data_IF_887033420185
#
_entry.id   IF_887033420185
#
_cell.length_a   1.000
_cell.length_b   1.000
_cell.length_c   1.000
_cell.angle_alpha   90.00
_cell.angle_beta   90.00
_cell.angle_gamma   90.00
#
_symmetry.space_group_name_H-M   'P 1'
#
loop_
_entity.id
_entity.type
_entity.pdbx_description
1 polymer ?
#
# COMPACT_ATOMS: atom_id res chain seq x y z
N UNK A 1 30.66 14.78 15.72
CA UNK A 1 29.38 14.75 14.41
C UNK A 1 29.02 13.43 14.71
N UNK A 2 28.02 12.73 15.17
CA UNK A 2 26.91 11.36 15.49
C UNK A 2 26.41 11.37 14.19
N UNK A 3 27.32 10.42 13.33
CA UNK A 3 26.10 9.76 12.11
C UNK A 3 25.40 8.88 12.12
N UNK A 4 24.17 9.24 12.60
CA UNK A 4 23.10 8.09 12.81
C UNK A 4 22.58 7.13 11.19
N UNK A 5 23.49 6.76 10.99
CA UNK A 5 23.20 5.92 10.43
C UNK A 5 21.83 5.01 10.34
N UNK A 6 20.92 5.05 9.57
CA UNK A 6 19.58 4.79 9.46
C UNK A 6 19.65 3.38 8.25
N UNK A 7 19.89 2.35 9.05
CA UNK A 7 19.44 1.04 8.83
C UNK A 7 18.41 0.62 8.00
N UNK A 8 17.98 1.09 6.85
CA UNK A 8 16.89 0.39 6.57
C UNK A 8 16.53 -1.24 6.81
N UNK A 9 15.94 -1.35 7.89
CA UNK A 9 15.73 -2.84 8.34
C UNK A 9 14.14 -3.16 7.37
N UNK A 10 15.04 -4.10 5.98
CA UNK A 10 14.03 -5.08 5.67
C UNK A 10 14.33 -5.52 4.31
N UNK A 11 15.14 -5.91 4.08
CA UNK A 11 15.33 -7.74 3.49
C UNK A 11 14.91 -8.07 1.76
N UNK A 12 15.92 -7.76 1.15
CA UNK A 12 15.99 -8.15 -0.42
C UNK A 12 15.98 -9.49 -0.14
N UNK A 13 14.59 -10.34 -0.77
CA UNK A 13 14.59 -11.70 -1.12
C UNK A 13 13.48 -11.60 -2.37
N UNK A 14 13.39 -11.93 -3.68
CA UNK A 14 13.31 -12.48 -5.28
C UNK A 14 13.39 -13.87 -5.23
N UNK A 15 13.11 -14.83 -5.63
CA UNK A 15 11.52 -14.93 -6.23
C UNK A 15 10.32 -15.88 -5.79
N UNK A 16 9.38 -15.66 -5.69
CA UNK A 16 7.98 -16.40 -5.64
C UNK A 16 7.07 -16.19 -6.52
N UNK A 17 6.71 -17.08 -8.04
CA UNK A 17 5.59 -16.63 -8.60
C UNK A 17 4.56 -17.37 -7.85
N UNK A 18 3.20 -16.24 -7.74
CA UNK A 18 2.08 -16.29 -7.43
C UNK A 18 2.28 -15.62 -6.24
N UNK A 19 1.19 -14.64 -6.42
CA UNK A 19 0.42 -13.68 -5.01
C UNK A 19 -0.66 -14.45 -4.54
N UNK A 20 0.07 -15.33 -3.53
CA UNK A 20 -1.14 -16.16 -2.97
C UNK A 20 -1.81 -15.42 -1.77
N UNK A 21 -2.11 -13.80 -1.93
CA UNK A 21 -2.67 -13.04 -0.88
C UNK A 21 -1.62 -12.92 0.34
N UNK A 22 -0.85 -11.60 0.76
CA UNK A 22 -0.49 -11.22 1.81
C UNK A 22 -1.61 -12.23 2.56
N UNK A 23 -1.30 -12.85 3.98
CA UNK A 23 -2.42 -13.64 4.76
C UNK A 23 -3.22 -12.41 5.15
N UNK A 24 -4.45 -12.12 4.45
CA UNK A 24 -5.11 -11.51 4.71
C UNK A 24 -6.65 -12.24 5.57
N UNK A 25 -6.18 -13.65 6.02
CA UNK A 25 -7.49 -14.47 6.56
C UNK A 25 -7.94 -13.21 7.89
N UNK A 26 -9.17 -13.00 7.76
CA UNK A 26 -9.69 -12.16 8.44
C UNK A 26 -9.11 -10.66 8.48
N UNK A 27 -8.37 -10.20 7.34
CA UNK A 27 -8.68 -8.77 7.19
C UNK A 27 -9.69 -8.48 6.22
N UNK A 28 -10.62 -7.58 6.09
CA UNK A 28 -11.76 -6.76 5.51
C UNK A 28 -10.70 -5.13 5.05
N UNK A 29 -10.64 -5.73 3.56
CA UNK A 29 -9.78 -4.13 2.66
C UNK A 29 -11.09 -3.63 2.60
N UNK A 30 -10.98 -2.14 2.82
CA UNK A 30 -11.71 -1.14 2.51
C UNK A 30 -11.25 -1.20 1.18
N UNK A 31 -10.23 -0.75 0.51
CA UNK A 31 -9.68 0.11 -0.67
C UNK A 31 -8.54 -0.73 -1.12
N UNK A 32 -8.87 -1.12 -2.42
CA UNK A 32 -7.55 -1.12 -3.60
C UNK A 32 -6.02 -0.66 -4.49
N UNK A 33 -5.38 -0.32 -4.17
CA UNK A 33 -4.80 0.90 -4.72
C UNK A 33 -3.77 -0.12 -5.61
N UNK A 34 -4.16 0.19 -6.61
CA UNK A 34 -2.88 -0.42 -7.95
C UNK A 34 -2.37 0.57 -8.68
N UNK A 35 -1.05 0.29 -9.71
CA UNK A 35 0.05 0.95 -10.94
C UNK A 35 -0.46 -0.03 -12.42
N UNK A 36 -1.35 0.43 -12.63
CA UNK A 36 -1.57 -0.32 -14.15
C UNK A 36 -0.54 -0.46 -14.82
N UNK A 37 0.42 -0.01 -14.40
CA UNK A 37 1.62 -0.05 -15.56
C UNK A 37 2.85 -1.18 -14.92
N UNK A 38 2.26 -1.80 -13.42
CA UNK A 38 2.71 -3.14 -13.14
C UNK A 38 2.08 -3.59 -13.27
N UNK A 39 2.78 -5.44 -14.12
CA UNK A 39 2.03 -6.55 -14.68
C UNK A 39 1.26 -6.99 -13.38
N UNK A 40 1.82 -7.12 -12.40
CA UNK A 40 1.14 -7.77 -10.83
C UNK A 40 -0.35 -7.11 -10.23
N UNK A 41 -0.50 -6.12 -10.93
CA UNK A 41 -1.58 -5.09 -10.46
C UNK A 41 -2.88 -6.16 -11.71
N UNK A 42 -2.47 -6.95 -12.38
CA UNK A 42 -4.05 -7.51 -12.96
C UNK A 42 -4.82 -8.22 -12.25
N UNK A 43 -3.84 -9.25 -11.62
CA UNK A 43 -4.46 -9.79 -10.00
C UNK A 43 -5.09 -9.30 -8.91
N UNK A 44 -5.01 -8.13 -8.93
CA UNK A 44 -5.31 -7.42 -7.91
C UNK A 44 -6.26 -6.96 -8.19
N UNK A 45 -6.57 -6.02 -9.44
CA UNK A 45 -8.03 -5.73 -10.12
C UNK A 45 -8.88 -6.84 -10.16
N UNK A 46 -8.65 -8.19 -11.23
CA UNK A 46 -9.41 -9.12 -10.96
C UNK A 46 -10.36 -9.16 -9.51
N UNK A 47 -9.23 -9.44 -8.07
CA UNK A 47 -9.60 -9.85 -7.00
C UNK A 47 -10.79 -8.56 -6.43
N UNK A 48 -10.12 -7.80 -6.71
CA UNK A 48 -10.69 -6.41 -6.57
C UNK A 48 -12.80 -6.32 -6.78
N UNK A 49 -12.28 -6.69 -8.14
CA UNK A 49 -13.10 -6.94 -8.55
C UNK A 49 -14.54 -7.95 -8.24
N UNK A 50 -13.95 -8.98 -7.98
CA UNK A 50 -14.70 -10.28 -7.37
C UNK A 50 -15.34 -10.09 -6.14
N UNK A 51 -14.41 -9.05 -5.07
CA UNK A 51 -14.43 -8.38 -4.02
C UNK A 51 -15.57 -7.60 -3.86
N UNK A 52 -15.75 -6.80 -4.98
CA UNK A 52 -16.38 -5.32 -5.20
C UNK A 52 -15.45 -4.28 -4.25
N UNK A 53 -14.19 -4.40 -4.27
CA UNK A 53 -13.58 -3.29 -3.40
C UNK A 53 -13.75 -2.07 -4.24
N UNK A 54 -13.62 -1.12 -3.88
CA UNK A 54 -13.04 0.03 -4.50
C UNK A 54 -11.91 -0.25 -5.03
N UNK A 55 -11.49 0.28 -6.41
CA UNK A 55 -10.20 0.37 -7.15
C UNK A 55 -9.81 1.67 -7.32
N UNK A 56 -8.13 2.22 -6.88
CA UNK A 56 -7.58 3.24 -7.25
C UNK A 56 -6.63 3.06 -8.09
N UNK A 57 -6.31 3.77 -9.03
CA UNK A 57 -5.25 3.66 -10.48
C UNK A 57 -4.26 4.81 -10.31
N UNK A 58 -3.00 4.41 -9.56
CA UNK A 58 -1.96 5.37 -9.13
C UNK A 58 -1.61 5.97 -10.38
N UNK A 59 -1.73 5.21 -11.79
CA UNK A 59 -0.49 5.57 -13.12
C UNK A 59 -1.89 6.34 -13.86
N UNK A 60 -2.96 6.15 -14.05
CA UNK A 60 -4.12 6.43 -15.00
C UNK A 60 -4.28 8.13 -14.67
N UNK A 61 -3.75 8.92 -13.22
CA UNK A 61 -3.60 10.15 -13.01
C UNK A 61 -2.35 11.11 -13.74
N UNK A 62 -2.39 11.57 -14.61
CA UNK A 62 -1.40 12.11 -15.20
C UNK A 62 -0.18 13.19 -14.37
N UNK A 63 -0.58 13.50 -13.01
CA UNK A 63 0.24 13.95 -12.53
C UNK A 63 0.05 13.22 -10.93
N UNK A 64 -0.77 12.17 -10.40
CA UNK A 64 -1.33 11.57 -9.03
C UNK A 64 0.25 11.36 -8.60
N UNK A 65 0.67 12.00 -7.86
CA UNK A 65 1.35 11.88 -6.94
C UNK A 65 1.03 11.19 -5.64
N UNK A 66 1.49 9.99 -4.90
CA UNK A 66 1.09 9.28 -3.92
C UNK A 66 0.60 9.89 -2.79
N UNK A 67 1.45 11.20 -2.70
CA UNK A 67 0.90 12.06 -1.80
C UNK A 67 -0.30 13.22 -1.47
N UNK A 68 -0.86 13.14 -2.91
CA UNK A 68 -2.05 13.77 -3.39
C UNK A 68 -3.22 12.97 -3.04
N UNK A 69 -3.27 11.41 -3.76
CA UNK A 69 -3.80 10.81 -3.22
C UNK A 69 -3.97 10.69 -1.84
N UNK A 70 -2.88 10.50 -0.96
CA UNK A 70 -3.31 10.45 0.36
C UNK A 70 -3.99 11.25 1.05
N UNK A 71 -3.49 12.51 0.54
CA UNK A 71 -4.68 14.10 1.22
C UNK A 71 -5.24 13.90 0.69
N UNK A 72 -5.70 14.02 -0.45
CA UNK A 72 -7.20 14.15 -1.01
C UNK A 72 -8.22 13.23 -0.65
N UNK A 73 -7.42 12.11 -0.39
CA UNK A 73 -8.92 10.95 -0.36
C UNK A 73 -8.26 9.75 0.71
N UNK A 74 -7.16 9.60 0.67
CA UNK A 74 -6.88 8.01 1.82
C UNK A 74 -7.28 8.99 3.15
N UNK A 75 -6.87 10.05 3.53
CA UNK A 75 -6.74 10.59 5.04
C UNK A 75 -7.83 11.02 5.69
N UNK A 76 -8.67 11.90 4.41
CA UNK A 76 -10.11 12.02 5.08
C UNK A 76 -11.44 10.88 5.47
N UNK A 77 -10.65 10.07 5.01
CA UNK A 77 -11.37 8.95 5.10
C UNK A 77 -11.22 7.64 6.32
N UNK A 78 -10.03 8.34 6.73
CA UNK A 78 -9.13 7.79 8.58
C UNK A 78 -9.63 8.52 9.45
N UNK A 79 -10.37 9.87 8.99
CA UNK A 79 -10.71 11.23 9.80
C UNK A 79 -11.98 10.56 9.87
N UNK A 80 -13.16 10.05 9.59
CA UNK A 80 -14.35 9.29 9.62
C UNK A 80 -14.25 8.94 11.40
N UNK A 81 -15.56 9.07 12.59
CA UNK A 81 -15.96 8.39 13.57
C UNK A 81 -15.54 6.40 13.42
N UNK A 82 -14.62 5.82 13.74
CA UNK A 82 -14.73 4.37 13.55
C UNK A 82 -13.59 4.18 12.38
N UNK A 83 -12.93 5.61 12.13
CA UNK A 83 -12.03 5.29 10.98
C UNK A 83 -10.78 4.28 11.06
N UNK A 84 -10.55 3.04 10.87
CA UNK A 84 -9.63 2.37 10.40
C UNK A 84 -9.88 2.25 8.94
N UNK A 85 -8.77 2.22 8.09
CA UNK A 85 -8.67 1.84 6.99
C UNK A 85 -7.81 0.87 6.57
N UNK A 86 -8.16 -0.35 5.89
CA UNK A 86 -7.25 -0.88 5.68
C UNK A 86 -7.06 -1.14 4.31
N UNK A 87 -5.96 -0.53 3.51
CA UNK A 87 -5.36 -0.14 2.38
C UNK A 87 -4.85 -1.66 1.66
N UNK A 88 -5.25 -2.45 0.74
CA UNK A 88 -4.07 -3.21 -0.23
C UNK A 88 -3.86 -2.84 -1.32
N UNK A 89 -2.50 -3.00 -1.91
CA UNK A 89 -2.13 -2.30 -2.96
C UNK A 89 -1.09 -3.32 -3.57
N UNK A 90 -0.80 -2.29 -4.91
CA UNK A 90 0.75 -3.15 -5.76
C UNK A 90 1.18 -1.79 -6.37
N UNK A 91 2.40 -0.98 -5.96
CA UNK A 91 2.73 -0.20 -6.14
C UNK A 91 4.29 -0.06 -6.82
N UNK A 92 5.22 0.99 -7.25
CA UNK A 92 6.15 1.24 -6.65
C UNK A 92 6.64 1.10 -5.72
N UNK A 93 8.28 0.86 -5.31
CA UNK A 93 8.65 1.09 -3.83
C UNK A 93 8.70 2.20 -3.58
N UNK A 94 8.97 3.14 -4.14
CA UNK A 94 9.25 4.78 -4.08
C UNK A 94 7.72 5.31 -3.39
N UNK A 95 6.30 4.99 -4.30
CA UNK A 95 5.30 5.25 -4.04
C UNK A 95 4.80 4.23 -2.66
N UNK A 96 5.08 3.39 -2.52
CA UNK A 96 4.58 2.24 -0.73
C UNK A 96 5.65 2.94 0.00
N UNK A 97 6.56 3.56 -0.14
CA UNK A 97 7.46 4.24 1.25
C UNK A 97 7.18 5.80 1.55
N UNK A 98 6.44 5.99 0.50
CA UNK A 98 5.55 7.46 0.89
C UNK A 98 4.33 7.03 1.62
N UNK A 99 3.74 6.30 1.35
CA UNK A 99 2.39 6.03 1.87
C UNK A 99 2.60 5.57 2.85
N UNK A 100 3.69 4.36 3.14
CA UNK A 100 3.57 3.77 4.46
C UNK A 100 4.37 5.19 5.46
N UNK A 101 4.52 6.14 4.85
CA UNK A 101 5.22 7.26 5.61
C UNK A 101 3.75 7.91 6.33
N UNK A 102 3.62 8.30 5.16
CA UNK A 102 1.98 9.86 5.74
C UNK A 102 1.25 8.84 6.10
N UNK A 103 1.02 7.35 6.22
CA UNK A 103 0.05 6.72 7.51
C UNK A 103 0.43 6.08 8.49
N UNK A 104 2.29 6.87 9.03
CA UNK A 104 2.53 6.45 10.15
C UNK A 104 1.78 8.38 11.06
N UNK A 105 0.89 8.04 11.93
CA UNK A 105 0.33 8.89 12.70
C UNK A 105 1.46 9.79 13.63
N UNK A 106 2.10 11.09 14.32
CA UNK A 106 3.08 11.34 14.74
C UNK A 106 3.11 11.22 16.29
N UNK A 107 1.94 10.23 16.55
CA UNK A 107 2.48 9.72 18.30
C UNK A 107 1.65 8.84 18.69
N UNK A 108 1.26 8.12 17.95
CA UNK A 108 0.01 6.88 17.90
C UNK A 108 0.44 5.12 17.22
N UNK A 109 0.19 4.20 17.99
CA UNK A 109 0.75 2.63 17.79
C UNK A 109 0.35 2.75 16.41
N UNK A 110 1.70 1.78 16.62
CA UNK A 110 2.52 0.91 14.99
C UNK A 110 1.00 0.51 14.27
N UNK A 111 1.31 1.39 12.85
CA UNK A 111 0.88 1.38 11.87
C UNK A 111 1.22 0.06 11.78
N UNK A 112 0.20 -0.78 11.16
CA UNK A 112 0.45 -2.37 10.60
C UNK A 112 0.56 -2.47 9.02
N UNK A 113 1.69 -1.87 8.31
CA UNK A 113 2.45 -2.81 7.30
C UNK A 113 2.71 -3.86 7.08
N UNK A 114 2.19 -4.62 5.83
CA UNK A 114 2.81 -6.00 5.71
C UNK A 114 3.30 -5.50 4.18
N UNK A 115 4.15 -5.87 3.78
CA UNK A 115 5.06 -5.72 2.34
C UNK A 115 5.92 -6.76 2.00
N UNK A 116 5.71 -6.92 0.02
CA UNK A 116 6.18 -8.28 -0.31
C UNK A 116 6.97 -7.37 -1.37
N UNK A 117 8.16 -7.27 -1.27
CA UNK A 117 9.09 -6.78 -2.13
C UNK A 117 8.90 -7.65 -3.68
N UNK A 118 8.82 -6.88 -4.96
CA UNK A 118 8.57 -7.75 -6.44
C UNK A 118 9.85 -6.75 -6.94
N UNK A 119 10.34 -7.72 -7.95
CA UNK A 119 11.14 -7.01 -9.31
C UNK A 119 11.18 -5.56 -9.33
N UNK A 120 10.20 -4.91 -9.56
CA UNK A 120 9.76 -4.02 -9.74
C UNK A 120 8.80 -3.03 -8.97
N UNK A 121 7.64 -3.80 -8.41
CA UNK A 121 6.66 -3.41 -7.71
C UNK A 121 7.22 -4.14 -5.75
N UNK A 122 5.95 -3.60 -5.23
CA UNK A 122 5.33 -3.78 -3.75
C UNK A 122 4.40 -4.51 -3.56
N UNK A 123 4.18 -5.68 -3.51
CA UNK A 123 2.62 -5.85 -2.35
C UNK A 123 2.82 -5.49 -0.93
N UNK A 124 1.33 -4.78 -0.98
CA UNK A 124 1.25 -4.32 0.56
C UNK A 124 -0.45 -4.68 0.99
N UNK A 125 -0.33 -4.51 2.08
CA UNK A 125 -1.28 -3.97 3.07
C UNK A 125 -1.11 -3.68 4.09
N UNK A 126 -1.70 -2.46 3.85
CA UNK A 126 -1.48 -1.12 4.79
C UNK A 126 -3.13 -1.28 6.14
N UNK A 127 -2.78 -1.65 7.22
CA UNK A 127 -3.77 -0.74 8.35
C UNK A 127 -3.48 0.53 8.82
N UNK A 128 -4.27 1.67 9.03
CA UNK A 128 -4.03 3.05 9.46
C UNK A 128 -4.81 3.32 10.39
#
# INVERSE_FOLDING_TARGET
MQRRTFIAAGAWLAPAFGMPWLRLDGMRADLALIDTALPESTALSDHAARMRLPVFDVSAAPHADIAALWYDTLAPRMLHPGGRLTLVGVTRAADFFVLARLALPPAAPITHARSVPQRASVAFALTA
#
